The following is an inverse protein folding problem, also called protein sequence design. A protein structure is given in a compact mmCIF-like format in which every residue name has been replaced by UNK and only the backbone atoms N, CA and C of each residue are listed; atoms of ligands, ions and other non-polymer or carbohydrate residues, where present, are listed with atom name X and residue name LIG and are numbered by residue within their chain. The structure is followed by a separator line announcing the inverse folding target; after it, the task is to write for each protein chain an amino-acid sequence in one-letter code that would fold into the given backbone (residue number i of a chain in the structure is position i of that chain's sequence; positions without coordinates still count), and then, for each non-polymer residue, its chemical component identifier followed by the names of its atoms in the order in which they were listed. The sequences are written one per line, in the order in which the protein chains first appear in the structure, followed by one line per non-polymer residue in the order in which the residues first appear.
data_IF_286586718786
#
_entry.id   IF_286586718786
#
_cell.length_a   1.000
_cell.length_b   1.000
_cell.length_c   1.000
_cell.angle_alpha   90.00
_cell.angle_beta   90.00
_cell.angle_gamma   90.00
#
_symmetry.space_group_name_H-M   'P 1'
#
loop_
_entity.id
_entity.type
_entity.pdbx_description
1 polymer ?
#
# COMPACT_ATOMS: atom_id res chain seq x y z
N UNK A 1 2.37 16.14 -9.85
CA UNK A 1 2.84 17.37 -10.54
C UNK A 1 2.10 16.75 -11.83
N UNK A 2 1.75 17.49 -12.52
CA UNK A 2 0.88 17.53 -14.42
C UNK A 2 2.09 17.66 -15.17
N UNK A 3 2.11 16.82 -16.14
CA UNK A 3 2.90 17.00 -17.06
C UNK A 3 2.49 16.94 -18.58
N UNK A 4 2.78 17.68 -19.53
CA UNK A 4 2.57 17.61 -21.00
C UNK A 4 3.40 17.51 -22.00
N UNK A 5 3.37 16.17 -22.69
CA UNK A 5 4.41 15.83 -23.88
C UNK A 5 3.43 15.46 -25.45
N UNK A 6 4.07 15.87 -26.52
CA UNK A 6 3.45 15.08 -27.45
C UNK A 6 4.31 13.85 -27.81
N UNK A 7 3.72 13.23 -28.09
CA UNK A 7 3.66 11.96 -28.43
C UNK A 7 3.04 11.39 -30.06
N UNK A 8 3.86 11.43 -31.13
CA UNK A 8 3.02 10.70 -32.11
C UNK A 8 2.10 11.80 -32.49
N UNK A 9 2.19 13.13 -32.29
CA UNK A 9 0.94 13.84 -33.05
C UNK A 9 -0.36 13.68 -31.60
N UNK A 10 -0.16 13.13 -30.76
CA UNK A 10 -0.91 13.29 -28.95
C UNK A 10 -0.53 14.14 -28.14
N UNK A 11 -1.03 14.96 -27.23
CA UNK A 11 -1.33 15.14 -25.98
C UNK A 11 -1.28 14.51 -25.25
N UNK A 12 0.13 14.01 -24.55
CA UNK A 12 0.15 13.31 -23.27
C UNK A 12 -0.06 13.82 -21.65
N UNK A 13 -0.73 13.83 -21.24
CA UNK A 13 -0.79 14.26 -19.94
C UNK A 13 -0.62 13.49 -18.90
N UNK A 14 0.28 13.82 -18.49
CA UNK A 14 0.81 12.86 -16.62
C UNK A 14 0.16 13.27 -15.63
N UNK A 15 -0.91 12.17 -14.93
CA UNK A 15 -1.60 13.24 -13.76
C UNK A 15 -0.76 12.44 -12.53
N UNK A 16 -0.04 12.93 -11.51
CA UNK A 16 0.85 12.20 -10.71
C UNK A 16 -0.38 12.41 -9.57
N UNK A 17 -0.83 11.29 -9.17
CA UNK A 17 -1.78 10.88 -7.96
C UNK A 17 -0.99 11.51 -6.92
N UNK A 18 -1.77 11.68 -5.88
CA UNK A 18 -0.86 12.21 -4.33
C UNK A 18 -2.05 11.64 -3.68
N UNK A 19 -1.60 10.91 -2.55
CA UNK A 19 -1.95 10.37 -1.23
C UNK A 19 -3.07 11.52 -0.77
N UNK A 20 -2.44 12.89 -0.58
CA UNK A 20 -2.88 13.43 -0.08
C UNK A 20 -4.32 14.46 -0.37
N UNK A 21 -4.88 13.84 -1.42
CA UNK A 21 -6.04 14.47 -2.22
C UNK A 21 -7.40 14.17 -1.18
N UNK A 22 -8.20 15.69 -0.86
CA UNK A 22 -9.49 15.51 -0.62
C UNK A 22 -9.86 14.64 -0.43
N UNK A 23 -10.52 13.72 -2.04
CA UNK A 23 -11.38 12.99 -2.14
C UNK A 23 -11.18 12.05 -1.53
N UNK A 24 -9.72 11.54 -2.13
CA UNK A 24 -8.54 10.48 -1.69
C UNK A 24 -9.23 10.01 -0.12
N UNK A 25 -8.81 11.13 0.64
CA UNK A 25 -9.11 11.05 2.29
C UNK A 25 -10.03 10.83 3.01
N UNK A 26 -11.06 11.40 2.26
CA UNK A 26 -12.41 11.51 2.30
C UNK A 26 -13.43 9.88 2.33
N UNK A 27 -12.89 9.62 1.05
CA UNK A 27 -13.48 7.97 0.79
C UNK A 27 -12.62 7.00 1.57
N UNK A 28 -11.60 7.01 1.85
CA UNK A 28 -10.90 6.19 2.96
C UNK A 28 -11.50 6.53 4.66
N UNK A 29 -11.83 7.93 4.94
CA UNK A 29 -12.33 8.04 6.05
C UNK A 29 -13.59 7.47 6.21
N UNK A 30 -14.09 7.62 4.85
CA UNK A 30 -15.53 6.74 5.12
C UNK A 30 -15.34 5.34 5.33
N UNK A 31 -14.89 4.66 4.46
CA UNK A 31 -14.84 3.03 4.60
C UNK A 31 -14.36 2.81 5.81
N UNK A 32 -13.41 3.60 6.31
CA UNK A 32 -12.94 3.35 8.34
C UNK A 32 -14.20 3.73 9.04
N UNK A 33 -14.19 4.46 9.02
CA UNK A 33 -15.92 4.99 10.05
C UNK A 33 -17.13 4.54 9.70
N UNK A 34 -17.33 3.42 8.51
CA UNK A 34 -18.61 2.64 8.31
C UNK A 34 -18.03 1.14 8.66
N UNK A 35 -16.77 0.88 8.88
CA UNK A 35 -16.30 -0.35 9.52
C UNK A 35 -16.16 -0.32 11.21
N UNK A 36 -15.73 0.70 11.99
CA UNK A 36 -16.17 1.11 12.99
C UNK A 36 -17.09 1.41 13.40
N UNK A 37 -18.03 1.75 12.36
CA UNK A 37 -19.68 1.52 13.47
C UNK A 37 -20.19 0.50 13.09
N UNK A 38 -19.98 -0.56 12.76
CA UNK A 38 -19.92 -1.76 12.42
C UNK A 38 -19.95 -2.74 13.87
N UNK A 39 -18.24 -1.85 14.70
CA UNK A 39 -18.14 -2.84 16.22
C UNK A 39 -19.21 -2.55 17.40
N UNK A 40 -19.17 -3.54 18.28
CA UNK A 40 -19.56 -3.21 19.23
C UNK A 40 -18.97 -1.92 20.12
N UNK A 41 -19.92 -1.44 21.07
CA UNK A 41 -19.08 -0.02 22.12
C UNK A 41 -17.77 -1.18 23.39
N UNK A 42 -18.26 -2.72 23.49
CA UNK A 42 -17.02 -3.20 24.18
C UNK A 42 -16.06 -3.17 22.82
N UNK A 43 -16.22 -3.43 22.09
CA UNK A 43 -15.43 -3.88 21.11
C UNK A 43 -14.55 -2.31 20.74
N UNK A 44 -15.40 -1.40 20.55
CA UNK A 44 -14.61 0.21 20.57
C UNK A 44 -13.74 0.77 21.06
N UNK A 45 -13.88 -0.36 22.63
CA UNK A 45 -13.31 0.24 23.87
C UNK A 45 -11.72 0.04 23.78
N UNK A 46 -11.48 -1.18 23.10
CA UNK A 46 -10.50 -1.72 23.03
C UNK A 46 -9.77 -2.07 21.86
N UNK A 47 -9.99 -0.93 20.63
CA UNK A 47 -9.67 -0.73 19.18
C UNK A 47 -8.33 -0.02 19.11
N UNK A 48 -7.82 -0.28 18.08
CA UNK A 48 -6.86 0.10 17.13
C UNK A 48 -6.91 0.44 15.50
N UNK A 49 -6.66 1.13 14.72
CA UNK A 49 -6.86 1.69 13.73
C UNK A 49 -5.33 1.26 13.19
N UNK A 50 -5.20 0.24 12.19
CA UNK A 50 -3.49 -0.08 11.93
C UNK A 50 -3.44 -0.11 10.23
N UNK A 51 -2.86 1.14 9.70
CA UNK A 51 -2.64 1.01 8.42
C UNK A 51 -1.43 0.30 7.87
N UNK A 52 -1.68 -0.94 7.22
CA UNK A 52 -0.99 -1.72 6.23
C UNK A 52 -0.34 -1.37 5.18
N UNK A 53 0.59 -0.45 4.70
CA UNK A 53 1.04 -0.10 3.70
C UNK A 53 2.06 -1.16 2.91
N UNK A 54 2.45 -1.18 1.58
CA UNK A 54 3.66 -2.22 1.27
C UNK A 54 4.89 -1.43 1.57
N UNK A 55 5.50 -2.19 2.00
CA UNK A 55 7.07 -2.04 2.08
C UNK A 55 7.72 -2.08 1.01
N UNK A 56 8.99 -1.19 1.28
CA UNK A 56 9.77 -0.55 0.67
C UNK A 56 11.10 -0.88 0.93
N UNK A 57 12.34 -1.16 0.32
CA UNK A 57 14.06 -1.21 0.40
C UNK A 57 14.17 0.25 1.13
N UNK A 58 14.99 0.15 2.35
CA UNK A 58 14.97 1.03 3.05
C UNK A 58 16.05 2.16 2.39
N UNK A 59 16.50 1.42 1.54
CA UNK A 59 17.56 2.24 0.30
C UNK A 59 16.51 3.15 -0.87
N UNK A 60 15.48 2.87 -0.93
CA UNK A 60 14.96 3.48 -1.81
C UNK A 60 14.56 5.25 -1.11
N UNK A 61 14.00 5.06 -0.14
CA UNK A 61 13.85 6.02 1.16
C UNK A 61 14.90 6.88 1.29
N UNK A 62 16.05 6.27 1.95
CA UNK A 62 17.67 6.71 1.79
C UNK A 62 18.07 7.69 0.46
N UNK A 63 18.18 6.88 -0.55
CA UNK A 63 18.17 7.80 -1.73
C UNK A 63 17.15 9.21 -2.19
N UNK A 64 15.76 8.94 -1.57
CA UNK A 64 15.51 9.77 -1.88
C UNK A 64 13.60 9.81 -1.97
N UNK A 65 13.21 8.44 -2.19
CA UNK A 65 11.70 8.41 -2.60
C UNK A 65 11.01 8.70 -1.76
N UNK A 66 9.69 9.65 -2.20
CA UNK A 66 8.91 10.49 -1.24
C UNK A 66 7.86 9.75 -0.25
N UNK A 67 7.99 8.06 -1.00
CA UNK A 67 6.83 7.37 -0.54
C UNK A 67 6.62 6.96 1.17
N UNK A 68 7.75 7.10 1.92
CA UNK A 68 7.02 6.58 3.15
C UNK A 68 6.73 8.39 3.94
N UNK A 69 6.55 9.80 3.32
CA UNK A 69 6.46 10.75 4.12
C UNK A 69 4.98 10.92 3.41
N UNK A 70 4.92 10.46 1.84
CA UNK A 70 3.68 10.59 1.40
C UNK A 70 2.49 9.88 2.26
N UNK A 71 2.74 8.51 1.95
CA UNK A 71 2.14 7.45 3.17
C UNK A 71 1.40 8.51 4.52
N UNK A 72 2.64 8.42 5.53
CA UNK A 72 2.58 9.40 6.63
C UNK A 72 1.76 10.66 6.74
N UNK A 73 1.87 11.25 5.89
CA UNK A 73 0.96 12.46 5.70
C UNK A 73 -0.57 11.85 5.39
N UNK A 74 -0.56 11.09 4.53
CA UNK A 74 -2.14 10.62 4.25
C UNK A 74 -2.73 9.60 5.32
N UNK A 75 -1.95 8.77 6.25
CA UNK A 75 -2.86 8.39 7.36
C UNK A 75 -3.00 9.16 8.11
N UNK A 76 -2.32 10.38 8.41
CA UNK A 76 -2.66 11.39 9.82
C UNK A 76 -3.53 12.13 9.09
N UNK A 77 -3.40 12.77 7.91
CA UNK A 77 -5.19 13.18 7.11
C UNK A 77 -6.36 12.63 7.27
N UNK A 78 -6.14 11.11 7.13
CA UNK A 78 -7.48 10.23 7.02
C UNK A 78 -7.80 10.44 8.81
N UNK A 79 -7.25 10.20 9.39
CA UNK A 79 -7.61 10.40 10.80
C UNK A 79 -7.68 11.13 10.86
N UNK A 80 -7.64 12.24 11.00
CA UNK A 80 -7.97 13.73 11.17
C UNK A 80 -9.62 14.24 11.12
N UNK A 81 -10.00 13.12 9.61
CA UNK A 81 -11.29 13.04 9.21
C UNK A 81 -12.27 12.12 9.89
N UNK A 82 -11.60 10.62 10.57
CA UNK A 82 -12.13 9.94 10.97
C UNK A 82 -12.16 10.61 12.53
N UNK A 83 -11.73 10.95 13.64
CA UNK A 83 -11.75 11.39 14.68
C UNK A 83 -10.40 11.34 15.03
N UNK A 84 -10.11 12.29 16.14
CA UNK A 84 -8.84 12.49 17.19
C UNK A 84 -8.87 11.33 18.06
N UNK A 85 -9.79 10.81 18.79
CA UNK A 85 -9.67 9.96 19.92
C UNK A 85 -9.90 8.41 19.40
N UNK A 86 -9.53 8.20 18.16
CA UNK A 86 -9.11 6.95 17.71
C UNK A 86 -7.77 6.79 17.32
N UNK A 87 -7.26 5.88 18.32
CA UNK A 87 -5.64 5.53 18.36
C UNK A 87 -5.55 4.54 16.89
N UNK A 88 -4.52 5.08 16.67
CA UNK A 88 -3.83 4.46 14.92
C UNK A 88 -2.15 4.62 15.23
N UNK A 89 -2.05 3.20 14.23
CA UNK A 89 -0.24 2.90 13.90
C UNK A 89 -0.39 2.69 12.24
N UNK A 90 0.92 3.25 12.02
CA UNK A 90 0.89 2.41 10.23
C UNK A 90 2.04 1.77 10.68
N UNK A 91 1.77 0.59 9.82
CA UNK A 91 3.35 -0.65 9.58
C UNK A 91 2.89 -0.74 8.00
N UNK A 92 4.32 -1.61 7.65
CA UNK A 92 5.07 -1.93 6.37
C UNK A 92 4.93 -3.56 6.53
N UNK A 93 3.94 -4.01 5.19
CA UNK A 93 3.86 -5.14 4.92
C UNK A 93 4.77 -5.57 3.39
N UNK A 94 4.56 -7.28 3.72
CA UNK A 94 5.24 -7.99 1.87
C UNK A 94 6.78 -7.63 1.88
N UNK A 95 7.64 -7.71 3.12
CA UNK A 95 9.13 -7.99 2.76
C UNK A 95 9.17 -8.81 2.22
N UNK A 96 10.57 -9.08 1.39
CA UNK A 96 11.12 -10.49 0.64
C UNK A 96 12.33 -10.07 0.85
N UNK A 97 12.94 -11.17 0.81
CA UNK A 97 15.03 -11.68 0.72
C UNK A 97 15.67 -10.45 2.08
N UNK A 98 17.16 -11.23 1.98
CA UNK A 98 17.56 -10.55 2.98
C UNK A 98 18.12 -8.83 3.05
N UNK A 99 17.55 -7.98 2.50
CA UNK A 99 17.63 -6.80 2.25
C UNK A 99 17.20 -5.94 3.07
N UNK A 100 17.19 -4.52 3.63
CA UNK A 100 16.80 -4.34 5.21
C UNK A 100 15.48 -3.31 4.55
N UNK A 101 14.74 -3.77 4.88
CA UNK A 101 13.27 -2.67 4.59
C UNK A 101 12.25 -2.14 5.16
N UNK A 102 11.97 -1.01 4.94
CA UNK A 102 11.13 -0.17 5.84
C UNK A 102 10.27 -0.60 6.62
N UNK A 103 10.44 -0.12 8.15
CA UNK A 103 9.89 -0.48 9.16
C UNK A 103 9.43 0.70 9.72
N UNK A 104 8.41 0.25 10.76
CA UNK A 104 7.82 -0.81 11.66
C UNK A 104 7.13 -1.97 10.54
N UNK A 105 7.37 -3.66 10.96
CA UNK A 105 6.74 -4.36 10.01
C UNK A 105 5.41 -4.92 10.77
N UNK A 106 4.59 -5.21 9.80
CA UNK A 106 2.84 -5.80 9.92
C UNK A 106 2.69 -6.54 11.44
N UNK A 107 3.50 -7.78 10.78
CA UNK A 107 4.31 -8.80 12.10
C UNK A 107 4.15 -8.49 13.30
N UNK A 108 5.28 -7.54 13.17
CA UNK A 108 5.43 -7.92 14.41
C UNK A 108 4.95 -6.53 15.11
N UNK A 109 4.44 -5.61 14.61
CA UNK A 109 3.36 -4.24 15.36
C UNK A 109 2.47 -5.35 15.61
N UNK A 110 1.43 -6.28 14.91
CA UNK A 110 0.80 -7.11 15.31
C UNK A 110 1.21 -7.78 16.62
N UNK A 111 1.75 -8.37 17.28
CA UNK A 111 2.18 -9.02 18.08
C UNK A 111 2.58 -7.93 19.40
N UNK A 112 3.31 -6.81 19.31
CA UNK A 112 3.21 -5.70 19.80
C UNK A 112 1.91 -5.17 20.40
N UNK A 113 1.31 -4.99 19.14
CA UNK A 113 -0.25 -4.70 19.86
C UNK A 113 -0.93 -5.83 20.75
N UNK A 114 -0.65 -6.90 20.09
CA UNK A 114 -1.40 -8.21 20.84
C UNK A 114 -1.04 -8.03 22.85
N UNK A 115 0.43 -7.89 22.61
CA UNK A 115 1.37 -8.01 23.98
C UNK A 115 0.76 -7.15 24.79
N UNK A 116 0.20 -5.48 24.28
CA UNK A 116 0.03 -4.44 24.99
C UNK A 116 -1.73 -4.71 25.83
N UNK A 117 -2.48 -6.22 25.22
CA UNK A 117 -3.49 -6.43 25.82
C UNK A 117 -4.81 -5.97 24.69
N UNK A 118 -4.53 -5.24 23.69
CA UNK A 118 -5.40 -4.96 22.51
C UNK A 118 -6.16 -6.11 22.19
N UNK A 119 -7.97 -5.54 22.48
CA UNK A 119 -8.68 -6.66 21.88
C UNK A 119 -9.25 -6.69 20.03
N UNK A 120 -9.14 -5.46 19.80
CA UNK A 120 -9.90 -5.11 18.39
C UNK A 120 -8.53 -4.42 17.55
N UNK A 121 -8.63 -5.24 16.23
CA UNK A 121 -7.65 -4.62 15.62
C UNK A 121 -8.54 -4.49 13.90
N UNK A 122 -8.67 -3.35 13.46
CA UNK A 122 -9.20 -2.78 12.42
C UNK A 122 -7.80 -2.62 11.17
N UNK A 123 -7.81 -2.92 10.31
CA UNK A 123 -6.60 -3.01 9.63
C UNK A 123 -6.87 -2.75 8.03
N UNK A 124 -6.53 -1.45 7.87
CA UNK A 124 -7.06 -0.45 6.56
C UNK A 124 -5.43 -0.84 5.42
N UNK A 125 -5.87 -1.19 4.37
CA UNK A 125 -4.88 -1.21 3.40
C UNK A 125 -4.65 0.19 2.56
N UNK A 126 -3.74 1.02 2.75
CA UNK A 126 -3.25 2.47 2.67
C UNK A 126 -2.85 2.45 0.98
N UNK A 127 -1.66 1.39 0.77
CA UNK A 127 -1.04 1.85 -0.19
C UNK A 127 -2.00 1.29 -1.12
N UNK A 128 -2.75 0.63 -1.39
CA UNK A 128 -3.43 0.12 -2.68
C UNK A 128 -4.89 0.54 -2.76
N UNK A 129 -5.41 0.83 -4.00
CA UNK A 129 -6.86 1.46 -4.38
C UNK A 129 -8.21 -0.11 -4.54
N UNK A 130 -7.53 -1.31 -4.93
CA UNK A 130 -8.25 -2.47 -5.17
C UNK A 130 -7.90 -3.46 -4.51
N UNK A 131 -8.59 -4.94 -4.35
CA UNK A 131 -8.51 -5.79 -3.69
C UNK A 131 -7.66 -6.48 -4.99
N UNK A 132 -6.36 -7.48 -4.12
CA UNK A 132 -5.02 -8.07 -4.84
C UNK A 132 -4.18 -9.15 -3.73
N UNK A 133 -3.39 -9.84 -4.25
CA UNK A 133 -3.41 -11.11 -3.34
C UNK A 133 -2.68 -10.37 -1.61
N UNK A 134 -2.09 -9.22 -2.08
CA UNK A 134 -1.95 -8.39 -0.57
C UNK A 134 -2.43 -8.32 0.61
N UNK A 135 -4.35 -7.90 0.11
CA UNK A 135 -5.41 -8.00 0.70
C UNK A 135 -5.91 -9.40 1.32
N UNK A 136 -6.09 -10.07 -0.02
CA UNK A 136 -7.30 -11.00 0.50
C UNK A 136 -6.46 -12.03 0.75
N UNK A 137 -5.19 -12.71 0.91
CA UNK A 137 -4.15 -13.62 1.72
C UNK A 137 -3.41 -12.81 2.40
N UNK A 138 -2.65 -12.48 2.59
CA UNK A 138 -1.61 -11.49 3.27
C UNK A 138 -2.50 -11.08 4.93
N UNK A 139 -3.18 -10.00 4.60
CA UNK A 139 -3.87 -9.27 5.71
C UNK A 139 -5.36 -10.52 5.88
N UNK A 140 -6.74 -10.86 5.11
CA UNK A 140 -7.31 -11.35 5.33
C UNK A 140 -7.19 -12.72 6.06
N UNK A 141 -5.80 -13.80 5.58
CA UNK A 141 -5.67 -14.68 5.98
C UNK A 141 -4.45 -14.35 7.07
N UNK A 142 -2.92 -14.36 6.47
CA UNK A 142 -1.97 -14.57 7.47
C UNK A 142 -1.93 -13.77 8.78
N UNK A 143 -2.32 -12.61 8.43
CA UNK A 143 -2.11 -11.32 9.72
C UNK A 143 -3.52 -11.54 10.64
N UNK A 144 -4.65 -11.79 10.11
CA UNK A 144 -5.61 -12.19 11.00
C UNK A 144 -5.62 -13.40 11.63
N UNK A 145 -4.69 -14.55 11.39
CA UNK A 145 -4.41 -15.72 12.17
C UNK A 145 -3.12 -15.68 13.04
N UNK A 146 -2.25 -14.54 12.44
CA UNK A 146 -1.48 -14.11 13.79
C UNK A 146 -2.02 -13.33 14.45
N UNK A 147 -2.99 -12.31 14.36
CA UNK A 147 -3.33 -11.36 15.63
C UNK A 147 -4.61 -12.28 16.44
N UNK A 148 -5.17 -13.74 15.83
CA UNK A 148 -6.16 -14.42 16.67
C UNK A 148 -5.27 -15.00 17.51
N UNK A 149 -3.71 -15.75 16.81
CA UNK A 149 -2.93 -16.39 17.67
C UNK A 149 -2.59 -15.72 19.05
N UNK A 150 -2.12 -14.64 18.81
CA UNK A 150 -1.84 -13.56 19.62
C UNK A 150 -2.63 -12.74 20.89
N UNK A 151 -3.79 -13.59 20.66
CA UNK A 151 -4.65 -12.47 21.63
C UNK A 151 -5.80 -12.01 20.96
N UNK A 152 -5.54 -11.06 20.30
CA UNK A 152 -6.72 -9.86 19.43
C UNK A 152 -7.87 -11.01 19.00
N UNK A 153 -8.89 -10.80 20.00
CA UNK A 153 -10.21 -11.34 19.71
C UNK A 153 -11.27 -10.76 18.40
N UNK A 154 -11.19 -9.35 18.06
CA UNK A 154 -11.67 -9.31 16.55
C UNK A 154 -10.26 -8.47 16.22
N UNK A 155 -11.03 -9.18 14.71
CA UNK A 155 -9.96 -8.32 13.03
C UNK A 155 -10.65 -8.36 12.57
N UNK A 156 -11.08 -6.87 11.75
CA UNK A 156 -11.67 -6.03 10.84
C UNK A 156 -10.70 -5.70 9.56
N UNK A 157 -10.73 -6.13 8.71
CA UNK A 157 -10.17 -5.63 7.09
C UNK A 157 -11.32 -4.55 7.03
N UNK A 158 -10.78 -3.45 6.68
CA UNK A 158 -11.31 -2.28 6.15
C UNK A 158 -11.38 -2.60 4.10
N UNK A 159 -12.60 -2.38 3.09
CA UNK A 159 -12.18 -3.10 2.09
C UNK A 159 -11.29 -1.87 1.16
N UNK A 160 -10.28 -2.25 0.12
CA UNK A 160 -9.65 -1.43 -0.50
C UNK A 160 -10.96 -0.32 -1.18
N UNK A 161 -10.36 0.94 -1.70
CA UNK A 161 -11.56 2.06 -2.07
C UNK A 161 -12.15 1.18 -3.38
N UNK A 162 -12.07 0.49 -4.05
CA UNK A 162 -12.72 -0.30 -5.50
C UNK A 162 -13.14 0.64 -6.25
N UNK A 163 -14.64 0.67 -5.57
CA UNK A 163 -15.63 1.55 -6.33
C UNK A 163 -16.23 2.97 -5.73
N UNK A 164 -15.20 3.06 -4.99
CA UNK A 164 -15.97 4.22 -4.05
C UNK A 164 -16.38 5.26 -5.59
N UNK A 165 -17.38 5.75 -5.35
CA UNK A 165 -17.91 7.19 -5.83
C UNK A 165 -17.03 8.33 -5.46
N UNK A 166 -16.91 8.77 -3.92
CA UNK A 166 -16.12 9.66 -4.35
C UNK A 166 -14.74 9.60 -4.90
N UNK A 167 -14.04 8.55 -4.42
CA UNK A 167 -12.50 8.24 -4.72
C UNK A 167 -12.71 8.09 -6.63
N UNK A 168 -13.99 7.29 -7.17
CA UNK A 168 -14.00 7.47 -8.46
C UNK A 168 -14.43 9.13 -8.86
N UNK A 169 -15.07 10.04 -8.32
CA UNK A 169 -15.45 11.11 -8.83
C UNK A 169 -13.72 12.08 -8.48
N UNK A 170 -12.86 11.86 -7.39
CA UNK A 170 -11.48 12.81 -7.12
C UNK A 170 -10.75 12.19 -8.47
N UNK A 171 -10.57 10.66 -8.96
CA UNK A 171 -10.09 10.52 -10.20
C UNK A 171 -10.37 11.32 -10.89
N UNK A 172 -11.42 11.31 -11.58
CA UNK A 172 -12.29 12.55 -12.74
C UNK A 172 -12.03 14.13 -12.22
N UNK A 173 -11.49 14.61 -11.39
CA UNK A 173 -11.45 15.68 -11.04
C UNK A 173 -9.96 15.96 -11.25
N UNK A 174 -9.21 14.96 -10.91
CA UNK A 174 -7.79 14.67 -10.71
C UNK A 174 -7.35 15.06 -12.63
N UNK A 175 -8.04 14.63 -13.15
CA UNK A 175 -7.88 14.44 -14.94
C UNK A 175 -8.39 15.82 -15.49
N UNK A 176 -9.18 16.35 -14.97
CA UNK A 176 -9.77 17.79 -15.14
C UNK A 176 -8.70 18.76 -14.83
N UNK A 177 -8.40 18.92 -13.36
CA UNK A 177 -7.35 19.59 -12.64
C UNK A 177 -5.81 19.20 -13.91
N UNK A 178 -5.70 18.13 -14.28
CA UNK A 178 -4.42 17.98 -14.79
C UNK A 178 -4.78 18.58 -16.50
N UNK A 179 -5.63 18.63 -17.16
CA UNK A 179 -5.50 18.99 -18.63
C UNK A 179 -5.50 20.85 -18.55
N UNK A 180 -5.90 21.56 -17.30
CA UNK A 180 -6.00 22.84 -16.89
C UNK A 180 -4.83 23.19 -16.54
N UNK A 181 -3.36 22.27 -16.69
CA UNK A 181 -1.92 23.02 -15.90
C UNK A 181 -1.53 22.76 -17.47
N UNK A 182 0.06 24.09 -17.56
CA UNK A 182 0.33 23.48 -18.62
C UNK A 182 1.28 22.66 -18.90
N UNK A 183 1.22 22.72 -20.66
CA UNK A 183 2.48 21.58 -20.58
C UNK A 183 3.60 22.07 -20.24
N UNK A 184 4.44 20.74 -19.49
CA UNK A 184 5.54 20.73 -19.24
C UNK A 184 6.41 19.62 -20.10
N UNK A 185 7.19 20.39 -20.92
CA UNK A 185 8.44 19.07 -21.60
C UNK A 185 8.73 17.66 -20.81
N UNK A 186 8.82 16.52 -21.08
CA UNK A 186 9.60 15.10 -20.32
C UNK A 186 10.68 15.85 -19.76
N UNK A 187 11.34 16.71 -20.06
CA UNK A 187 12.90 17.11 -19.73
C UNK A 187 12.14 17.80 -17.98
N UNK A 188 11.16 19.32 -18.78
CA UNK A 188 10.84 20.03 -17.50
C UNK A 188 10.33 18.94 -16.64
N UNK A 189 9.46 18.08 -16.67
CA UNK A 189 8.93 17.46 -15.64
C UNK A 189 10.12 16.65 -15.04
N UNK A 190 10.94 15.94 -15.59
CA UNK A 190 12.31 15.16 -14.69
C UNK A 190 12.90 16.29 -14.07
N UNK A 191 13.20 17.11 -14.13
CA UNK A 191 13.73 18.18 -13.99
C UNK A 191 13.54 18.89 -12.28
N UNK A 192 12.05 18.82 -12.99
CA UNK A 192 11.31 19.36 -11.36
C UNK A 192 10.84 17.49 -10.54
N UNK A 193 10.79 16.83 -11.09
CA UNK A 193 10.91 15.72 -10.05
C UNK A 193 12.59 15.37 -9.75
N UNK A 194 13.87 15.91 -10.38
CA UNK A 194 14.89 15.02 -9.81
C UNK A 194 15.45 16.34 -9.04
N UNK A 195 14.62 18.06 -8.97
CA UNK A 195 15.00 18.29 -7.99
C UNK A 195 15.03 18.21 -6.59
N UNK A 196 14.20 16.88 -6.76
CA UNK A 196 13.76 16.45 -5.20
C UNK A 196 14.89 14.53 -5.53
N UNK A 197 14.72 13.81 -6.32
CA UNK A 197 15.65 12.45 -6.46
C UNK A 197 16.90 12.88 -7.14
N UNK A 198 17.51 14.03 -7.42
CA UNK A 198 18.87 13.85 -8.37
C UNK A 198 20.36 13.32 -7.58
N UNK A 199 20.20 13.29 -5.75
CA UNK A 199 20.60 12.81 -5.14
C UNK A 199 20.70 10.83 -5.11
N UNK A 200 19.83 10.98 -5.57
CA UNK A 200 19.47 9.02 -4.99
C UNK A 200 19.82 8.29 -6.55
N UNK A 201 19.29 8.81 -7.44
CA UNK A 201 19.49 8.00 -8.65
C UNK A 201 21.15 7.34 -8.76
N UNK A 202 22.05 8.41 -8.50
CA UNK A 202 23.91 8.45 -9.10
C UNK A 202 24.10 7.15 -8.29
N UNK A 203 23.34 7.37 -6.55
CA UNK A 203 23.72 6.36 -5.77
C UNK A 203 23.59 5.00 -5.68
N UNK A 204 22.44 4.87 -6.15
CA UNK A 204 21.49 3.60 -6.61
C UNK A 204 21.78 2.94 -7.57
N UNK A 205 22.32 3.16 -8.34
CA UNK A 205 23.05 2.53 -9.79
C UNK A 205 24.49 2.47 -9.88
N UNK A 206 24.97 2.31 -8.79
CA UNK A 206 26.25 1.67 -7.99
C UNK A 206 26.22 0.83 -7.19
N UNK A 207 24.84 0.67 -6.54
CA UNK A 207 24.40 -0.07 -5.37
C UNK A 207 23.90 -1.14 -5.34
N UNK A 208 22.92 -1.14 -6.34
CA UNK A 208 21.44 -1.52 -6.90
C UNK A 208 21.61 -2.63 -8.03
N UNK A 209 22.50 -2.45 -8.89
CA UNK A 209 22.81 -3.84 -10.04
C UNK A 209 22.71 -5.29 -9.53
N UNK A 210 22.58 -5.49 -8.73
CA UNK A 210 21.86 -6.88 -7.89
C UNK A 210 20.33 -6.79 -7.68
N UNK A 211 20.53 -5.71 -7.23
CA UNK A 211 18.66 -5.69 -6.63
C UNK A 211 17.46 -5.63 -7.53
N UNK A 212 18.17 -4.65 -8.23
CA UNK A 212 16.98 -4.50 -9.78
C UNK A 212 17.23 -6.31 -10.42
N UNK A 213 18.23 -6.93 -10.27
CA UNK A 213 18.26 -8.21 -10.84
C UNK A 213 17.39 -9.37 -10.10
N UNK A 214 17.50 -9.13 -8.89
CA UNK A 214 16.46 -9.87 -7.99
C UNK A 214 15.29 -9.29 -7.88
N UNK A 215 14.59 -7.98 -8.17
CA UNK A 215 13.55 -7.84 -8.28
C UNK A 215 12.50 -8.93 -9.21
N UNK A 216 13.36 -8.29 -10.51
CA UNK A 216 12.94 -8.84 -11.92
C UNK A 216 13.25 -10.28 -11.65
N UNK A 217 13.99 -10.98 -11.34
CA UNK A 217 14.15 -12.71 -10.51
C UNK A 217 12.73 -13.09 -9.76
N UNK A 218 12.70 -12.72 -8.93
CA UNK A 218 11.19 -12.59 -7.47
C UNK A 218 10.04 -12.60 -8.60
N UNK A 219 9.91 -11.36 -9.00
CA UNK A 219 9.21 -11.12 -10.05
C UNK A 219 8.71 -12.46 -11.05
N UNK A 220 9.97 -12.75 -12.35
CA UNK A 220 9.88 -13.23 -13.18
C UNK A 220 9.41 -15.29 -12.24
N UNK A 221 10.04 -15.50 -11.25
CA UNK A 221 9.54 -16.51 -10.26
C UNK A 221 7.77 -16.43 -9.46
N UNK A 222 7.67 -15.03 -9.70
CA UNK A 222 6.37 -15.33 -9.21
C UNK A 222 5.41 -15.35 -9.82
N UNK A 223 5.84 -14.86 -11.37
CA UNK A 223 4.76 -14.96 -12.66
C UNK A 223 4.93 -16.55 -13.06
N UNK A 224 6.48 -16.95 -12.61
CA UNK A 224 5.88 -18.77 -13.19
C UNK A 224 5.54 -19.44 -12.40
N UNK A 225 5.34 -19.09 -10.99
CA UNK A 225 4.65 -19.34 -10.06
C UNK A 225 3.14 -19.80 -10.33
N UNK A 226 2.78 -18.19 -10.71
CA UNK A 226 1.10 -18.08 -11.53
C UNK A 226 0.96 -18.63 -12.49
N UNK A 227 1.70 -19.04 -12.93
CA UNK A 227 1.59 -19.87 -14.22
C UNK A 227 0.93 -21.13 -13.73
N UNK A 228 2.06 -21.65 -13.41
CA UNK A 228 2.02 -23.02 -12.82
C UNK A 228 0.62 -23.55 -11.59
N UNK A 229 0.14 -22.75 -10.95
CA UNK A 229 -0.94 -22.49 -10.20
C UNK A 229 -1.84 -22.73 -10.97
N UNK A 230 -1.92 -21.69 -12.01
CA UNK A 230 -3.28 -21.58 -12.91
C UNK A 230 -3.06 -22.92 -13.93
N UNK A 231 -2.35 -23.45 -14.76
CA UNK A 231 -1.98 -24.88 -14.99
C UNK A 231 -2.60 -25.96 -13.92
N UNK A 232 -2.59 -25.57 -12.52
CA UNK A 232 -2.69 -27.14 -11.79
C UNK A 232 -4.31 -26.73 -11.39
N UNK A 233 -4.72 -25.72 -11.43
CA UNK A 233 -6.17 -25.53 -11.38
C UNK A 233 -6.96 -25.51 -12.13
N UNK A 234 -6.22 -25.50 -13.25
CA UNK A 234 -7.16 -26.34 -15.13
C UNK A 234 -6.80 -27.43 -15.00
N UNK A 235 -6.12 -28.13 -14.45
CA UNK A 235 -5.60 -29.63 -14.54
C UNK A 235 -6.57 -30.16 -13.25
N UNK A 236 -7.15 -29.66 -12.03
CA UNK A 236 -8.25 -29.78 -11.12
C UNK A 236 -8.00 -31.17 -9.88
N UNK A 237 -6.32 -30.66 -9.03
CA UNK A 237 -5.85 -31.32 -8.57
C UNK A 237 -5.33 -30.29 -6.99
N UNK A 238 -6.29 -30.37 -5.42
CA UNK A 238 -5.92 -29.47 -4.56
C UNK A 238 -4.01 -29.62 -4.19
N UNK A 239 -3.05 -29.92 -4.89
CA UNK A 239 -1.87 -29.66 -4.77
C UNK A 239 -1.12 -28.24 -4.71
N UNK A 240 -1.63 -27.63 -5.16
CA UNK A 240 -1.19 -26.06 -5.31
C UNK A 240 -1.23 -25.65 -4.14
N UNK A 241 -2.04 -25.61 -3.15
CA UNK A 241 -1.93 -24.93 -2.05
C UNK A 241 -0.83 -25.51 -0.86
N UNK A 242 -0.33 -26.88 -1.26
CA UNK A 242 0.23 -27.91 -0.19
C UNK A 242 1.84 -26.93 -0.58
N UNK A 243 2.05 -26.64 -2.03
CA UNK A 243 3.36 -26.42 -2.40
C UNK A 243 4.14 -24.87 -2.22
N UNK A 244 3.01 -23.90 -2.25
CA UNK A 244 3.18 -22.88 -1.66
C UNK A 244 3.93 -22.29 -0.10
N UNK A 245 3.46 -23.23 0.21
CA UNK A 245 4.15 -23.62 1.80
C UNK A 245 5.55 -24.15 2.01
N UNK A 246 5.98 -24.78 0.78
CA UNK A 246 7.27 -25.11 0.47
C UNK A 246 8.57 -24.02 0.23
N UNK A 247 8.21 -22.86 -0.72
CA UNK A 247 8.46 -21.82 -0.97
C UNK A 247 9.47 -20.67 -0.26
N UNK A 248 8.77 -20.57 1.07
CA UNK A 248 9.40 -19.48 2.02
C UNK A 248 10.99 -19.85 2.59
#
# INVERSE_FOLDING_TARGET
MVYSSQFRGYNVFFACFRYNRDGYKQAMASLISKSIAELTDEQKSSMTVMFSAHGVPESYIEAGDPYQKQIQECCKGVMELVGSEVSWTLCYQSRVGPVKWLSPYTDEVIEELAESGLKTLVVVPVSFVSEHIETLEEIDIEYRELALEKGIETFQRVPALGLDESFISDLGDMVIEAKQQPSLKVTEAMALSAGEATKAEEKLEMENGALLQTELASGRLAMLGIGVLTAMNYIGGSAAVELLRLIR
#
